data_IF_600811962548
#
_entry.id   IF_600811962548
#
_cell.length_a   1.000
_cell.length_b   1.000
_cell.length_c   1.000
_cell.angle_alpha   90.00
_cell.angle_beta   90.00
_cell.angle_gamma   90.00
#
_symmetry.space_group_name_H-M   'P 1'
#
loop_
_entity.id
_entity.type
_entity.pdbx_description
1 polymer ?
#
# COMPACT_ATOMS: atom_id res chain seq x y z
N UNK A 1 -19.11 -11.60 -2.49
CA UNK A 1 -21.21 -11.49 -2.44
C UNK A 1 -21.16 -12.41 -0.86
N UNK A 2 -21.43 -11.37 0.43
CA UNK A 2 -22.12 -11.70 1.62
C UNK A 2 -23.20 -12.15 0.89
N UNK A 3 -23.97 -13.21 0.94
CA UNK A 3 -25.34 -13.36 1.12
C UNK A 3 -25.57 -14.09 3.02
N UNK A 4 -26.25 -13.12 3.41
CA UNK A 4 -26.34 -13.29 4.60
C UNK A 4 -27.72 -12.09 5.26
N UNK A 5 -27.89 -12.26 6.25
CA UNK A 5 -29.67 -11.03 7.01
C UNK A 5 -27.91 -10.56 8.10
N UNK A 6 -26.79 -10.89 8.56
CA UNK A 6 -26.53 -10.40 9.99
C UNK A 6 -24.52 -10.22 9.17
N UNK A 7 -24.30 -10.05 9.51
CA UNK A 7 -22.85 -9.59 9.54
C UNK A 7 -22.18 -9.71 10.41
N UNK A 8 -20.92 -9.74 10.99
CA UNK A 8 -20.48 -9.53 12.02
C UNK A 8 -18.33 -9.15 12.08
N UNK A 9 -18.22 -8.59 11.93
CA UNK A 9 -17.06 -8.22 12.10
C UNK A 9 -15.91 -7.83 13.43
N UNK A 10 -15.19 -8.36 13.74
CA UNK A 10 -14.42 -8.35 14.72
C UNK A 10 -12.93 -7.10 14.65
N UNK A 11 -13.01 -6.24 15.19
CA UNK A 11 -11.77 -5.78 15.24
C UNK A 11 -10.84 -6.14 16.46
N UNK A 12 -9.76 -6.08 16.41
CA UNK A 12 -8.77 -5.72 16.85
C UNK A 12 -7.72 -4.48 17.06
N UNK A 13 -7.83 -3.94 18.26
CA UNK A 13 -7.38 -1.78 18.25
C UNK A 13 -6.00 -2.44 18.97
N UNK A 14 -4.71 -1.99 18.48
CA UNK A 14 -3.52 -1.71 19.01
C UNK A 14 -2.94 0.02 18.98
N UNK A 15 -2.89 0.48 20.04
CA UNK A 15 -2.31 1.74 20.30
C UNK A 15 -0.88 1.95 19.94
N UNK A 16 -0.29 0.94 19.90
CA UNK A 16 1.63 1.42 20.24
C UNK A 16 2.09 2.03 21.28
N UNK A 17 1.38 2.05 22.15
CA UNK A 17 1.88 2.64 23.21
C UNK A 17 2.03 2.12 24.84
N UNK A 18 2.53 0.91 24.28
CA UNK A 18 2.91 -0.33 25.44
C UNK A 18 4.50 -0.06 25.21
N UNK A 19 4.96 0.56 24.19
CA UNK A 19 6.54 0.61 24.27
C UNK A 19 6.90 2.29 25.30
N UNK A 20 7.70 1.77 26.14
CA UNK A 20 8.99 2.66 26.85
C UNK A 20 8.69 3.49 27.61
N UNK A 21 7.37 4.26 27.36
CA UNK A 21 7.16 5.69 27.55
C UNK A 21 6.66 5.46 29.22
N UNK A 22 6.79 6.40 29.87
CA UNK A 22 6.23 6.59 31.01
C UNK A 22 4.58 6.57 31.10
N UNK A 23 3.84 5.35 32.26
CA UNK A 23 2.90 5.30 32.38
C UNK A 23 1.72 6.70 32.00
N UNK A 24 0.83 6.36 31.03
CA UNK A 24 0.07 7.40 30.69
C UNK A 24 -1.60 6.59 30.44
N UNK A 25 -2.41 7.22 31.29
CA UNK A 25 -4.09 6.99 31.23
C UNK A 25 -4.61 7.48 30.20
N UNK A 26 -4.52 6.73 29.13
CA UNK A 26 -5.09 6.94 27.46
C UNK A 26 -6.03 5.99 27.38
N UNK A 27 -7.47 6.80 27.38
CA UNK A 27 -8.69 6.55 26.99
C UNK A 27 -8.54 6.46 25.27
N UNK A 28 -8.39 5.31 24.95
CA UNK A 28 -9.16 4.99 23.22
C UNK A 28 -10.48 4.69 23.02
N UNK A 29 -10.80 5.76 22.74
CA UNK A 29 -12.26 6.07 21.72
C UNK A 29 -12.12 5.45 20.48
N UNK A 30 -13.01 5.07 20.53
CA UNK A 30 -13.49 4.92 18.56
C UNK A 30 -14.67 6.24 18.38
N UNK A 31 -13.49 7.20 17.22
CA UNK A 31 -14.33 8.43 17.23
C UNK A 31 -15.37 8.42 16.55
N UNK A 32 -15.21 7.44 15.13
CA UNK A 32 -16.56 6.94 14.17
C UNK A 32 -15.78 5.59 13.81
N UNK A 33 -17.28 5.08 13.09
CA UNK A 33 -16.78 3.54 12.08
C UNK A 33 -17.80 3.86 10.79
N UNK A 34 -17.38 3.74 9.70
CA UNK A 34 -17.86 3.86 8.38
C UNK A 34 -17.73 2.67 7.59
N UNK A 35 -18.95 2.51 7.19
CA UNK A 35 -18.77 1.00 6.34
C UNK A 35 -19.18 1.78 4.59
N UNK A 36 -18.25 1.89 3.63
CA UNK A 36 -18.64 2.73 2.30
C UNK A 36 -17.96 1.37 1.65
N UNK A 37 -18.39 1.79 0.39
CA UNK A 37 -17.90 0.88 -1.35
C UNK A 37 -16.71 2.27 -1.35
N UNK A 38 -15.49 1.36 -2.23
CA UNK A 38 -14.93 2.30 -3.04
C UNK A 38 -15.07 2.41 -4.33
N UNK A 39 -15.81 3.08 -5.08
CA UNK A 39 -15.71 3.92 -6.12
C UNK A 39 -14.01 3.71 -7.10
N UNK A 40 -13.69 2.07 -7.71
CA UNK A 40 -12.91 2.13 -8.44
C UNK A 40 -11.67 3.28 -9.56
N UNK A 41 -13.08 3.60 -9.88
CA UNK A 41 -12.39 4.95 -10.75
C UNK A 41 -12.41 5.71 -10.33
N UNK A 42 -13.03 5.86 -9.44
CA UNK A 42 -12.58 7.30 -8.84
C UNK A 42 -11.20 7.61 -8.15
N UNK A 43 -11.19 6.20 -7.48
CA UNK A 43 -9.45 6.04 -6.65
C UNK A 43 -8.45 5.82 -7.81
N UNK A 44 -8.71 5.46 -8.90
CA UNK A 44 -7.85 5.19 -10.00
C UNK A 44 -7.21 6.46 -11.03
N UNK A 45 -8.46 7.16 -11.04
CA UNK A 45 -8.37 9.22 -11.80
C UNK A 45 -7.47 9.49 -10.43
N UNK A 46 -7.79 9.53 -9.11
CA UNK A 46 -6.95 10.42 -8.21
C UNK A 46 -5.61 9.99 -8.18
N UNK A 47 -5.26 8.43 -7.85
CA UNK A 47 -4.11 8.17 -7.65
C UNK A 47 -3.01 8.42 -9.34
N UNK A 48 -3.61 8.27 -10.19
CA UNK A 48 -3.26 8.48 -11.88
C UNK A 48 -2.59 9.64 -11.65
N UNK A 49 -3.99 10.84 -11.60
CA UNK A 49 -3.78 12.83 -11.58
C UNK A 49 -3.09 12.92 -10.73
N UNK A 50 -2.74 12.55 -9.56
CA UNK A 50 -1.47 12.44 -8.79
C UNK A 50 -0.29 12.45 -8.84
N UNK A 51 0.11 11.06 -9.56
CA UNK A 51 1.10 10.84 -9.94
C UNK A 51 1.50 11.24 -11.31
N UNK A 52 1.03 12.05 -12.30
CA UNK A 52 0.69 13.12 -13.09
C UNK A 52 0.86 14.22 -13.01
N UNK A 53 0.76 14.91 -11.65
CA UNK A 53 1.20 16.43 -11.47
C UNK A 53 2.27 15.89 -10.44
N UNK A 54 2.67 15.07 -9.92
CA UNK A 54 3.89 14.76 -8.85
C UNK A 54 5.00 14.65 -10.47
N UNK A 55 4.90 14.27 -11.52
CA UNK A 55 5.77 14.67 -12.36
C UNK A 55 5.81 15.93 -12.85
N UNK A 56 4.83 16.32 -13.45
CA UNK A 56 4.90 17.51 -13.41
C UNK A 56 5.59 18.47 -12.95
N UNK A 57 5.57 18.39 -11.47
CA UNK A 57 6.48 19.10 -10.57
C UNK A 57 7.97 18.62 -10.50
N UNK A 58 8.29 17.76 -11.38
CA UNK A 58 9.50 17.51 -11.12
C UNK A 58 10.38 17.95 -12.43
N UNK A 59 9.27 17.86 -13.73
CA UNK A 59 9.72 18.02 -15.21
C UNK A 59 10.24 19.80 -15.24
N UNK A 60 11.44 20.02 -16.15
CA UNK A 60 11.49 21.63 -16.08
C UNK A 60 10.31 22.42 -16.72
N UNK A 61 10.35 23.88 -16.71
CA UNK A 61 9.06 24.72 -17.19
C UNK A 61 9.43 24.34 -19.20
N UNK A 62 10.19 24.40 -19.53
CA UNK A 62 10.38 23.95 -20.93
C UNK A 62 10.55 22.70 -21.97
N UNK A 63 10.11 21.83 -20.72
CA UNK A 63 10.07 20.26 -20.99
C UNK A 63 8.70 20.03 -21.62
N UNK A 64 8.87 19.85 -23.12
CA UNK A 64 7.70 19.23 -24.03
C UNK A 64 6.57 18.24 -22.97
N UNK A 65 7.46 17.10 -22.57
CA UNK A 65 6.70 16.31 -21.73
C UNK A 65 5.49 17.23 -20.79
N UNK A 66 6.05 17.75 -19.71
CA UNK A 66 5.41 18.38 -18.80
C UNK A 66 4.05 19.40 -19.38
N UNK A 67 4.18 19.90 -20.49
CA UNK A 67 3.29 20.93 -21.29
C UNK A 67 2.05 19.50 -21.68
N UNK A 68 2.65 18.66 -22.17
CA UNK A 68 1.78 17.48 -22.54
C UNK A 68 0.87 16.72 -21.46
N UNK A 69 1.86 16.54 -20.27
CA UNK A 69 1.08 16.09 -19.19
C UNK A 69 -0.23 16.81 -18.36
N UNK A 70 0.27 18.09 -18.49
CA UNK A 70 -0.57 19.34 -17.88
C UNK A 70 -1.35 19.51 -19.04
N UNK A 71 -1.81 19.44 -20.41
CA UNK A 71 -2.69 19.60 -21.34
C UNK A 71 -3.61 18.46 -21.20
N UNK A 72 -3.05 16.71 -20.55
CA UNK A 72 -3.87 15.40 -20.76
C UNK A 72 -4.81 15.96 -19.15
N UNK A 73 -4.05 16.34 -18.54
CA UNK A 73 -4.62 16.16 -16.87
C UNK A 73 -5.79 17.55 -17.19
N UNK A 74 -5.44 18.96 -17.51
CA UNK A 74 -6.83 20.06 -17.78
C UNK A 74 -7.59 19.08 -18.38
N UNK A 75 -7.46 18.25 -19.13
CA UNK A 75 -8.60 17.73 -20.69
C UNK A 75 -9.35 16.97 -19.51
N UNK A 76 -8.83 15.82 -19.04
CA UNK A 76 -9.32 14.82 -18.08
C UNK A 76 -10.47 15.55 -17.11
N UNK A 77 -9.83 16.91 -16.50
CA UNK A 77 -10.91 17.19 -15.39
C UNK A 77 -11.63 18.33 -15.31
N UNK A 78 -11.62 18.49 -16.56
CA UNK A 78 -12.77 19.45 -17.62
C UNK A 78 -14.09 18.38 -17.39
N UNK A 79 -13.77 17.42 -17.56
CA UNK A 79 -14.96 16.13 -17.92
C UNK A 79 -15.98 16.51 -16.93
N UNK A 80 -15.31 16.39 -15.76
CA UNK A 80 -16.26 15.55 -14.53
C UNK A 80 -17.50 16.67 -14.35
N UNK A 81 -18.31 16.10 -13.97
CA UNK A 81 -19.47 16.81 -13.65
C UNK A 81 -19.57 17.37 -12.04
N UNK A 82 -18.84 18.85 -11.47
CA UNK A 82 -19.01 19.22 -10.44
C UNK A 82 -20.01 20.00 -10.06
N UNK A 83 -21.74 19.53 -10.50
CA UNK A 83 -22.45 20.17 -10.34
C UNK A 83 -23.11 18.94 -9.07
N UNK A 84 -23.13 17.77 -8.74
CA UNK A 84 -23.62 17.34 -7.84
C UNK A 84 -22.70 16.16 -6.85
N UNK A 85 -21.04 16.37 -6.70
CA UNK A 85 -20.59 15.44 -6.15
C UNK A 85 -21.39 14.29 -5.70
N UNK A 86 -20.68 12.90 -5.85
CA UNK A 86 -21.50 11.58 -5.47
C UNK A 86 -22.65 11.15 -6.08
N UNK A 87 -23.27 12.13 -6.78
CA UNK A 87 -24.49 11.44 -7.97
C UNK A 87 -23.95 10.81 -8.77
N UNK A 88 -24.64 9.65 -9.50
CA UNK A 88 -24.33 8.91 -10.94
C UNK A 88 -23.68 9.51 -11.82
N UNK A 89 -24.50 10.78 -12.14
CA UNK A 89 -23.97 11.47 -13.14
C UNK A 89 -22.46 12.03 -13.07
N UNK A 90 -22.34 12.40 -11.65
CA UNK A 90 -20.64 12.69 -11.64
C UNK A 90 -20.04 11.65 -11.44
N UNK A 91 -20.15 10.15 -10.91
CA UNK A 91 -19.31 9.22 -10.93
C UNK A 91 -19.02 8.53 -12.58
N UNK A 92 -20.39 8.92 -13.86
CA UNK A 92 -20.38 8.07 -14.98
C UNK A 92 -19.22 9.36 -15.65
N UNK A 93 -19.22 10.77 -15.25
CA UNK A 93 -18.20 11.67 -15.70
C UNK A 93 -16.62 11.47 -14.75
N UNK A 94 -16.45 10.85 -14.01
CA UNK A 94 -15.15 10.62 -13.33
C UNK A 94 -14.73 9.18 -13.88
N UNK A 95 -14.88 8.15 -14.65
CA UNK A 95 -15.04 7.45 -15.65
C UNK A 95 -14.49 7.82 -16.86
N UNK A 96 -15.40 8.43 -17.48
CA UNK A 96 -14.85 9.70 -18.50
C UNK A 96 -13.42 10.05 -18.20
N UNK A 97 -13.48 10.96 -17.53
CA UNK A 97 -12.24 11.34 -17.29
C UNK A 97 -10.84 10.83 -16.96
N UNK A 98 -11.11 9.34 -16.37
CA UNK A 98 -10.22 8.12 -15.84
C UNK A 98 -9.49 7.59 -17.59
N UNK A 99 -10.77 7.27 -18.17
CA UNK A 99 -10.71 6.76 -19.81
C UNK A 99 -9.29 8.08 -20.74
N UNK A 100 -10.33 9.34 -20.33
CA UNK A 100 -9.69 10.33 -21.14
C UNK A 100 -8.26 10.72 -20.86
N UNK A 101 -7.57 10.37 -19.61
CA UNK A 101 -6.68 10.94 -18.52
C UNK A 101 -5.49 9.41 -19.01
N UNK A 102 -5.76 7.93 -19.54
CA UNK A 102 -4.81 6.70 -19.58
C UNK A 102 -5.33 6.98 -20.95
N UNK A 103 -5.76 7.20 -21.76
CA UNK A 103 -5.52 7.23 -23.51
C UNK A 103 -4.47 8.25 -23.27
N UNK A 104 -4.44 9.75 -23.36
CA UNK A 104 -3.75 10.68 -23.41
C UNK A 104 -2.23 10.37 -22.85
N UNK A 105 -2.12 9.73 -21.58
CA UNK A 105 -0.65 8.93 -21.39
C UNK A 105 -0.39 7.99 -22.56
N UNK A 106 -1.09 6.72 -22.34
CA UNK A 106 -0.90 5.67 -23.64
C UNK A 106 -0.41 6.35 -24.84
N UNK A 107 -0.54 7.34 -25.52
CA UNK A 107 -0.69 8.07 -26.56
C UNK A 107 0.90 9.01 -26.54
N UNK A 108 1.64 8.95 -25.30
CA UNK A 108 2.58 9.82 -25.11
C UNK A 108 3.62 8.99 -25.40
N UNK A 109 5.06 9.64 -26.03
CA UNK A 109 6.16 8.41 -26.18
C UNK A 109 6.77 8.21 -25.00
N UNK A 110 6.96 6.61 -24.40
CA UNK A 110 7.37 6.16 -23.03
C UNK A 110 8.56 5.35 -23.21
N UNK A 111 9.83 6.41 -24.38
CA UNK A 111 10.90 5.60 -25.08
C UNK A 111 12.35 6.43 -23.44
N UNK A 112 12.48 5.49 -22.96
CA UNK A 112 13.66 5.36 -21.88
C UNK A 112 14.21 4.72 -21.73
N UNK A 113 15.75 4.90 -21.71
CA UNK A 113 17.07 3.70 -21.30
C UNK A 113 17.13 3.72 -19.93
N UNK A 114 16.44 4.03 -19.01
CA UNK A 114 16.67 3.93 -17.93
C UNK A 114 15.22 2.75 -17.63
N UNK A 115 15.93 1.77 -16.66
CA UNK A 115 15.00 0.49 -16.26
C UNK A 115 14.95 1.10 -14.91
N UNK A 116 13.79 1.02 -14.40
CA UNK A 116 13.55 1.05 -12.93
C UNK A 116 13.02 -0.34 -12.11
N UNK A 117 13.61 -0.86 -11.49
CA UNK A 117 13.23 -2.39 -10.82
C UNK A 117 12.71 -2.04 -9.45
N UNK A 118 11.40 -1.93 -9.05
CA UNK A 118 11.03 -1.64 -8.11
C UNK A 118 10.76 -3.02 -7.41
N UNK A 119 10.68 -3.37 -5.64
CA UNK A 119 10.49 -3.96 -5.00
C UNK A 119 9.57 -3.70 -3.32
N UNK A 120 8.66 -4.16 -3.08
CA UNK A 120 7.78 -3.74 -1.72
C UNK A 120 8.62 -4.13 -0.75
N UNK A 121 9.07 -3.63 0.25
CA UNK A 121 9.49 -3.94 1.25
C UNK A 121 8.83 -3.67 2.85
N UNK A 122 8.71 -3.97 3.76
CA UNK A 122 8.78 -3.45 5.15
C UNK A 122 9.80 -4.03 5.86
N UNK A 123 10.55 -2.66 7.17
CA UNK A 123 11.07 -2.45 7.46
C UNK A 123 10.56 -3.20 8.87
N UNK A 124 11.09 -3.85 9.44
CA UNK A 124 10.05 -4.52 10.65
C UNK A 124 11.61 -4.60 12.10
N UNK A 125 11.29 -3.59 12.40
CA UNK A 125 12.43 -4.18 13.59
C UNK A 125 12.00 -5.18 14.38
N UNK A 126 12.66 -6.42 15.06
CA UNK A 126 12.61 -7.36 15.90
C UNK A 126 12.41 -7.42 16.97
N UNK A 127 12.79 -6.02 17.72
CA UNK A 127 12.27 -5.12 19.46
C UNK A 127 12.89 -3.84 18.64
N UNK A 128 12.20 -2.67 19.26
CA UNK A 128 12.87 -0.87 19.10
C UNK A 128 12.19 -0.30 20.52
N UNK A 129 11.76 0.77 20.51
CA UNK A 129 10.33 1.09 21.59
C UNK A 129 9.93 0.27 21.58
N UNK A 130 9.60 -0.76 21.29
CA UNK A 130 8.26 -1.52 21.72
C UNK A 130 8.88 -3.69 22.02
N UNK A 131 8.08 -4.28 22.64
CA UNK A 131 8.03 -5.70 22.95
C UNK A 131 7.84 -6.40 21.90
N UNK A 132 8.69 -7.61 21.92
CA UNK A 132 8.75 -8.49 20.75
C UNK A 132 7.37 -8.91 20.72
N UNK A 133 6.12 -9.22 21.22
CA UNK A 133 4.72 -9.03 21.36
C UNK A 133 4.19 -8.26 20.31
N UNK A 134 4.63 -7.10 20.23
CA UNK A 134 4.28 -5.96 19.19
C UNK A 134 4.74 -6.55 18.07
N UNK A 135 5.94 -6.86 17.71
CA UNK A 135 6.43 -7.13 17.00
C UNK A 135 6.01 -8.23 15.74
N UNK A 136 5.38 -9.42 17.03
CA UNK A 136 4.82 -11.09 16.29
C UNK A 136 3.34 -10.16 15.68
N UNK A 137 2.64 -9.06 16.24
CA UNK A 137 1.41 -8.84 15.90
C UNK A 137 1.91 -7.82 14.36
N UNK A 138 2.86 -7.20 14.79
CA UNK A 138 3.23 -6.37 13.40
C UNK A 138 3.36 -6.96 12.15
N UNK A 139 3.88 -8.45 12.34
CA UNK A 139 4.19 -8.94 11.04
C UNK A 139 2.56 -9.68 10.65
N UNK A 140 2.11 -10.04 11.68
CA UNK A 140 0.59 -10.89 10.96
C UNK A 140 0.01 -9.49 10.02
N UNK A 141 -0.38 -8.17 10.61
CA UNK A 141 -1.01 -7.03 9.98
C UNK A 141 0.31 -7.17 8.61
N UNK A 142 1.56 -6.10 8.46
CA UNK A 142 1.95 -6.12 8.00
C UNK A 142 1.99 -6.84 6.50
N UNK A 143 2.12 -8.23 6.49
CA UNK A 143 1.56 -9.46 5.78
C UNK A 143 0.91 -9.79 5.36
N UNK A 144 -0.38 -9.37 5.88
CA UNK A 144 -1.62 -9.96 5.65
C UNK A 144 -1.92 -8.16 4.21
N UNK A 145 -1.19 -7.25 4.83
CA UNK A 145 -1.76 -6.07 3.89
C UNK A 145 -0.58 -6.20 2.56
N UNK A 146 0.37 -6.93 2.75
CA UNK A 146 1.33 -7.42 1.16
C UNK A 146 0.32 -8.36 0.70
N UNK A 147 -0.27 -9.66 1.46
CA UNK A 147 -1.17 -10.38 0.40
C UNK A 147 -2.47 -9.48 -0.39
N UNK A 148 -2.88 -8.98 0.58
CA UNK A 148 -3.96 -8.26 -0.51
C UNK A 148 -3.49 -7.15 -1.68
N UNK A 149 -2.06 -6.64 -0.98
CA UNK A 149 -1.45 -5.46 -2.26
C UNK A 149 -1.43 -6.35 -3.57
N UNK A 150 -0.79 -7.97 -3.75
CA UNK A 150 -0.56 -8.62 -4.06
C UNK A 150 -1.59 -9.52 -5.20
N UNK A 151 -2.89 -9.57 -4.33
CA UNK A 151 -4.28 -9.69 -4.97
C UNK A 151 -4.82 -8.53 -6.02
N UNK A 152 -4.87 -7.34 -5.77
CA UNK A 152 -4.90 -5.90 -5.94
C UNK A 152 -3.92 -5.69 -7.53
N UNK A 153 -2.30 -5.78 -7.70
CA UNK A 153 -1.81 -5.60 -8.12
C UNK A 153 -0.76 -6.92 -8.79
N UNK A 154 -0.96 -7.65 -9.90
CA UNK A 154 -0.38 -8.84 -10.08
C UNK A 154 0.99 -8.54 -10.22
N UNK A 155 1.74 -7.15 -10.88
CA UNK A 155 3.31 -6.52 -10.55
C UNK A 155 3.85 -6.53 -9.37
N UNK A 156 3.23 -6.60 -8.44
CA UNK A 156 3.31 -6.51 -7.11
C UNK A 156 4.62 -7.60 -6.58
N UNK A 157 5.80 -7.38 -6.45
CA UNK A 157 6.72 -8.35 -5.82
C UNK A 157 6.97 -7.67 -4.49
N UNK A 158 7.58 -8.29 -3.55
CA UNK A 158 7.71 -8.46 -2.01
C UNK A 158 9.17 -8.89 -1.61
N UNK A 159 9.69 -8.44 -1.14
CA UNK A 159 10.96 -8.76 -0.12
C UNK A 159 10.73 -8.74 0.94
N UNK A 160 11.24 -9.65 2.46
CA UNK A 160 11.44 -9.88 3.51
C UNK A 160 12.51 -10.59 3.67
N UNK A 161 13.40 -9.77 4.50
CA UNK A 161 14.11 -10.45 5.15
C UNK A 161 14.10 -10.77 6.68
N UNK A 162 14.80 -11.67 7.80
CA UNK A 162 14.62 -11.82 8.54
C UNK A 162 13.60 -13.16 9.10
N UNK A 163 13.91 -14.15 8.74
CA UNK A 163 13.59 -15.69 9.30
C UNK A 163 12.68 -15.94 10.57
N UNK A 164 13.36 -15.41 11.68
CA UNK A 164 12.36 -14.79 12.88
C UNK A 164 10.93 -14.77 12.67
N UNK A 165 10.97 -13.40 11.36
CA UNK A 165 9.41 -13.24 11.34
C UNK A 165 8.69 -14.24 11.13
N UNK A 166 9.36 -14.56 10.04
CA UNK A 166 8.69 -15.99 9.34
C UNK A 166 8.04 -17.24 10.73
N UNK A 167 8.83 -17.65 11.49
CA UNK A 167 9.10 -18.36 12.66
C UNK A 167 7.67 -17.97 13.27
N UNK A 168 7.90 -16.56 13.78
CA UNK A 168 6.25 -16.23 14.80
C UNK A 168 5.53 -16.13 14.18
N UNK A 169 5.24 -15.98 12.16
CA UNK A 169 3.86 -15.64 11.77
C UNK A 169 3.83 -17.14 11.39
N UNK A 170 4.44 -18.80 11.22
CA UNK A 170 4.24 -19.75 11.04
C UNK A 170 3.10 -20.20 12.62
N UNK A 171 3.70 -19.75 13.49
CA UNK A 171 3.01 -19.81 15.03
C UNK A 171 1.86 -19.39 15.32
N UNK A 172 1.77 -18.11 14.92
CA UNK A 172 0.82 -17.57 15.32
C UNK A 172 -0.69 -17.59 14.30
N UNK A 173 -0.17 -17.38 13.21
CA UNK A 173 -1.05 -17.48 11.59
C UNK A 173 -0.58 -18.04 10.29
N UNK A 174 -0.58 -19.55 11.06
CA UNK A 174 -0.34 -20.36 9.97
C UNK A 174 -1.32 -20.45 8.79
N UNK A 175 -2.30 -20.30 8.77
CA UNK A 175 -2.97 -19.70 7.33
C UNK A 175 -2.47 -18.72 6.55
N UNK A 176 -2.08 -17.37 6.63
CA UNK A 176 -1.01 -16.70 6.30
C UNK A 176 0.35 -17.08 5.96
N UNK A 177 0.94 -18.24 6.60
CA UNK A 177 2.34 -19.00 6.14
C UNK A 177 2.02 -19.44 5.46
N UNK A 178 0.78 -20.34 4.94
CA UNK A 178 0.42 -20.86 3.86
C UNK A 178 0.91 -19.95 2.67
N UNK A 179 -0.18 -19.29 2.75
CA UNK A 179 -0.20 -18.03 1.51
C UNK A 179 1.04 -17.88 1.42
N UNK A 180 2.06 -16.88 1.86
CA UNK A 180 3.36 -16.69 1.79
C UNK A 180 4.15 -17.53 1.18
N UNK A 181 3.98 -18.99 1.93
CA UNK A 181 4.79 -20.07 1.16
C UNK A 181 4.22 -20.41 -0.54
N UNK A 182 3.27 -19.94 -0.83
CA UNK A 182 2.67 -19.73 -2.17
C UNK A 182 3.10 -18.54 -3.08
N UNK A 183 3.07 -17.83 -2.59
CA UNK A 183 3.78 -16.39 -3.32
C UNK A 183 5.23 -16.69 -3.27
N UNK A 184 6.33 -17.10 -2.75
CA UNK A 184 7.41 -17.62 -2.42
C UNK A 184 7.51 -18.72 -3.73
N UNK A 185 6.76 -19.46 -3.75
CA UNK A 185 6.72 -20.75 -4.97
C UNK A 185 6.34 -20.20 -6.45
N UNK A 186 5.36 -18.91 -5.93
CA UNK A 186 5.14 -18.06 -7.35
C UNK A 186 6.53 -16.77 -7.78
N UNK A 187 7.52 -16.89 -7.17
CA UNK A 187 8.61 -15.71 -6.89
C UNK A 187 8.06 -14.47 -6.82
N UNK A 188 6.89 -14.41 -6.38
CA UNK A 188 6.79 -13.38 -6.30
C UNK A 188 6.61 -12.83 -4.81
N UNK A 189 7.19 -13.24 -3.99
CA UNK A 189 7.82 -13.08 -2.39
C UNK A 189 8.95 -13.46 -2.69
N UNK A 190 10.09 -12.93 -2.15
CA UNK A 190 11.44 -13.14 -1.55
C UNK A 190 11.98 -13.27 0.30
N UNK A 191 12.11 -13.95 0.44
CA UNK A 191 12.71 -14.65 1.57
C UNK A 191 13.86 -14.70 1.56
N UNK A 192 14.36 -13.29 1.40
CA UNK A 192 16.26 -13.10 1.55
C UNK A 192 16.52 -12.76 2.77
N UNK A 193 17.89 -12.83 2.98
CA UNK A 193 18.71 -12.49 4.16
C UNK A 193 19.30 -13.73 5.04
N UNK A 194 20.35 -13.80 4.88
CA UNK A 194 21.52 -14.57 5.61
C UNK A 194 21.18 -14.53 7.29
N UNK A 195 21.29 -13.93 7.91
CA UNK A 195 21.05 -13.19 8.85
C UNK A 195 19.31 -13.58 10.08
N UNK A 196 19.87 -14.60 10.64
CA UNK A 196 18.23 -14.51 11.41
C UNK A 196 17.40 -13.35 11.91
N UNK A 197 17.90 -12.25 12.62
CA UNK A 197 17.24 -10.80 12.49
C UNK A 197 18.47 -10.09 11.94
N UNK A 198 18.19 -8.94 11.55
CA UNK A 198 18.93 -7.92 10.95
C UNK A 198 19.65 -7.42 12.35
N UNK A 199 21.31 -7.94 12.30
CA UNK A 199 22.11 -6.74 13.38
C UNK A 199 21.85 -5.73 12.98
N UNK A 200 22.09 -4.60 14.24
CA UNK A 200 22.29 -3.42 14.36
C UNK A 200 24.03 -3.19 14.21
N UNK A 201 24.31 -2.22 12.90
CA UNK A 201 26.02 -2.30 12.66
C UNK A 201 26.47 -1.72 13.69
N UNK A 202 26.12 -0.64 14.43
CA UNK A 202 26.38 0.01 15.62
C UNK A 202 26.70 -1.01 16.83
N UNK A 203 25.72 -1.72 17.13
CA UNK A 203 25.35 -2.76 18.56
C UNK A 203 25.71 -4.35 17.61
N UNK A 204 26.46 -4.55 17.46
CA UNK A 204 26.44 -5.97 17.26
C UNK A 204 26.86 -6.74 18.24
N UNK A 205 26.89 -7.50 18.56
CA UNK A 205 26.94 -8.91 19.44
C UNK A 205 27.94 -8.61 20.25
N UNK A 206 28.03 -8.37 21.74
CA UNK A 206 29.66 -8.52 22.76
C UNK A 206 30.11 -9.86 22.39
N UNK A 207 30.14 -10.76 21.47
CA UNK A 207 30.76 -11.99 21.25
C UNK A 207 31.80 -11.92 19.99
#
# INVERSE_FOLDING_TARGET
EICGNEVSLTFRLWSGLEGGGLPREVEHRLKSAFLGYLDEKTDDLYYLGLMVWKTIEELSENDPVRHNLQAALDRAFLKIDWSYPGSDDFYASVAEADDCLNAAIDAMDKHSDIHVYTVGHTHIDTAWLWRLKNTREKCGRSFTTVMRLMEMFPEYDFLQTQPQLYEWVKEDYPELYSQIRDRVAEGRWEADGAMWVEADCNLTSGE
#
